data_IF_278118346046
#
_entry.id   IF_278118346046
#
_cell.length_a   1.000
_cell.length_b   1.000
_cell.length_c   1.000
_cell.angle_alpha   90.00
_cell.angle_beta   90.00
_cell.angle_gamma   90.00
#
_symmetry.space_group_name_H-M   'P 1'
#
loop_
_entity.id
_entity.type
_entity.pdbx_description
1 polymer ?
#
# COMPACT_ATOMS: atom_id res chain seq x y z
N UNK A 1 -22.83 -10.32 -15.16
CA UNK A 1 -22.35 -8.57 -14.26
C UNK A 1 -21.26 -8.24 -14.47
N UNK A 2 -20.84 -6.74 -15.39
CA UNK A 2 -19.41 -6.83 -15.59
C UNK A 2 -19.03 -6.08 -14.38
N UNK A 3 -18.42 -6.83 -12.87
CA UNK A 3 -17.96 -6.61 -12.12
C UNK A 3 -16.45 -5.32 -12.49
N UNK A 4 -16.59 -3.90 -12.20
CA UNK A 4 -15.78 -2.84 -13.02
C UNK A 4 -14.65 -3.17 -11.57
N UNK A 5 -13.54 -3.53 -12.21
CA UNK A 5 -12.43 -3.91 -11.76
C UNK A 5 -11.42 -3.11 -11.25
N UNK A 6 -11.27 -2.66 -10.10
CA UNK A 6 -10.45 -1.64 -9.95
C UNK A 6 -9.14 -1.44 -10.42
N UNK A 7 -8.99 -0.44 -10.81
CA UNK A 7 -7.69 0.25 -11.60
C UNK A 7 -6.43 0.69 -10.66
N UNK A 8 -5.35 -0.02 -10.58
CA UNK A 8 -4.76 0.38 -9.70
C UNK A 8 -3.69 1.02 -10.03
N UNK A 9 -3.49 2.19 -11.27
CA UNK A 9 -3.02 2.68 -11.97
C UNK A 9 -3.06 4.42 -11.84
N UNK A 10 -3.98 5.04 -11.61
CA UNK A 10 -4.03 6.30 -10.84
C UNK A 10 -3.08 6.37 -9.22
N UNK A 11 -3.36 5.27 -8.44
CA UNK A 11 -2.60 5.36 -7.34
C UNK A 11 -1.41 4.89 -7.33
N UNK A 12 -0.67 3.98 -8.26
CA UNK A 12 0.71 3.30 -8.14
C UNK A 12 1.51 5.08 -8.85
N UNK A 13 0.51 5.43 -9.95
CA UNK A 13 1.30 6.44 -10.67
C UNK A 13 1.80 7.62 -9.55
N UNK A 14 0.96 7.89 -8.39
CA UNK A 14 1.03 9.08 -7.28
C UNK A 14 2.12 8.41 -6.51
N UNK A 15 2.56 7.12 -5.98
CA UNK A 15 3.70 6.85 -5.39
C UNK A 15 4.64 7.02 -6.37
N UNK A 16 4.49 6.96 -7.83
CA UNK A 16 5.49 6.94 -8.73
C UNK A 16 6.01 8.48 -7.98
N UNK A 17 5.23 9.64 -8.61
CA UNK A 17 5.66 10.93 -8.39
C UNK A 17 6.18 11.40 -7.20
N UNK A 18 5.69 10.29 -5.91
CA UNK A 18 6.46 10.93 -4.43
C UNK A 18 8.06 10.36 -4.70
N UNK A 19 8.11 9.21 -5.06
CA UNK A 19 9.19 8.40 -4.95
C UNK A 19 10.53 9.19 -6.26
N UNK A 20 9.95 9.81 -6.84
CA UNK A 20 11.11 10.86 -7.91
C UNK A 20 11.38 12.03 -6.86
N UNK A 21 10.75 12.35 -6.41
CA UNK A 21 11.05 13.65 -5.20
C UNK A 21 11.60 13.17 -3.98
N UNK A 22 12.02 11.90 -3.63
CA UNK A 22 13.04 11.58 -2.14
C UNK A 22 14.04 11.46 -2.49
N UNK A 23 14.83 12.57 -1.71
CA UNK A 23 16.34 12.88 -1.50
C UNK A 23 16.63 12.16 -0.52
N UNK A 24 18.14 12.09 -0.94
CA UNK A 24 19.17 11.10 -0.28
C UNK A 24 19.14 11.39 1.47
N UNK A 25 18.94 12.73 1.91
CA UNK A 25 18.88 12.98 3.23
C UNK A 25 17.88 13.17 4.05
N UNK A 26 16.69 12.33 3.44
CA UNK A 26 15.32 11.61 4.19
C UNK A 26 15.28 10.44 4.08
N UNK A 27 16.43 9.81 3.92
CA UNK A 27 15.90 8.13 4.17
C UNK A 27 16.03 8.01 5.39
N UNK A 28 16.40 8.52 6.42
CA UNK A 28 16.61 8.05 7.47
C UNK A 28 15.44 8.70 8.83
N UNK A 29 14.72 9.62 7.99
CA UNK A 29 13.48 10.41 8.72
C UNK A 29 12.44 9.24 8.88
N UNK A 30 11.64 9.61 10.13
CA UNK A 30 10.56 8.51 10.78
C UNK A 30 9.29 8.65 9.50
N UNK A 31 8.92 7.76 9.72
CA UNK A 31 7.31 7.62 8.44
C UNK A 31 6.26 7.68 10.17
N UNK A 32 4.49 7.72 9.56
CA UNK A 32 4.16 7.29 10.44
C UNK A 32 4.01 5.71 10.46
N UNK A 33 4.61 4.98 9.85
CA UNK A 33 4.73 3.80 10.33
C UNK A 33 5.49 3.41 11.16
N UNK A 34 5.20 3.12 12.65
CA UNK A 34 6.31 3.23 13.55
C UNK A 34 7.04 1.57 13.25
N UNK A 35 8.03 1.84 13.53
CA UNK A 35 9.45 1.05 13.04
C UNK A 35 9.81 0.59 11.74
N UNK A 36 9.30 2.00 10.65
CA UNK A 36 10.20 2.00 9.63
C UNK A 36 10.12 3.70 9.38
N UNK A 37 11.59 3.68 8.67
CA UNK A 37 12.45 5.06 7.88
C UNK A 37 11.90 5.15 6.41
N UNK A 38 12.34 6.08 6.15
CA UNK A 38 12.29 6.20 4.83
C UNK A 38 12.51 5.42 3.69
N UNK A 39 13.76 4.97 4.28
CA UNK A 39 14.50 3.45 3.45
C UNK A 39 14.36 2.57 3.61
N UNK A 40 13.70 1.96 4.96
CA UNK A 40 12.90 0.89 5.27
C UNK A 40 11.45 0.51 4.17
N UNK A 41 10.45 2.12 4.26
CA UNK A 41 9.29 1.66 3.52
C UNK A 41 9.39 1.74 2.14
N UNK A 42 10.92 2.40 1.64
CA UNK A 42 10.94 2.30 0.33
C UNK A 42 11.47 0.92 -0.06
N UNK A 43 12.14 0.18 0.94
CA UNK A 43 12.40 -1.38 0.53
C UNK A 43 11.26 -2.31 0.73
N UNK A 44 10.22 -1.88 1.45
CA UNK A 44 8.80 -2.50 1.78
C UNK A 44 8.14 -2.34 0.46
N UNK A 45 8.08 -0.82 -0.04
CA UNK A 45 7.60 -1.08 -1.60
C UNK A 45 8.06 -1.82 -2.89
N UNK A 46 9.76 -2.09 -2.53
CA UNK A 46 10.09 -2.96 -3.57
C UNK A 46 10.02 -4.51 -3.42
N UNK A 47 9.72 -4.59 -2.23
CA UNK A 47 8.89 -5.73 -1.79
C UNK A 47 7.75 -6.45 -2.05
N UNK A 48 6.67 -5.66 -1.86
CA UNK A 48 5.37 -5.73 -2.34
C UNK A 48 5.43 -5.29 -3.69
N UNK A 49 5.35 -4.83 -4.36
CA UNK A 49 5.38 -4.41 -5.47
C UNK A 49 5.98 -5.88 -6.08
N UNK A 50 6.81 -6.53 -5.89
CA UNK A 50 7.02 -7.85 -6.63
C UNK A 50 6.10 -8.85 -6.48
N UNK A 51 5.69 -9.27 -4.89
CA UNK A 51 4.97 -9.69 -4.08
C UNK A 51 3.16 -9.84 -4.61
N UNK A 52 3.03 -8.59 -5.01
CA UNK A 52 0.96 -8.39 -5.33
C UNK A 52 1.19 -8.53 -7.52
N UNK A 53 2.35 -8.21 -7.82
CA UNK A 53 2.47 -8.68 -9.32
C UNK A 53 2.46 -10.12 -9.34
N UNK A 54 3.19 -11.06 -8.47
CA UNK A 54 3.36 -12.63 -8.51
C UNK A 54 1.77 -12.71 -8.45
N UNK A 55 0.80 -12.28 -7.31
CA UNK A 55 -0.67 -12.79 -6.72
C UNK A 55 -1.03 -12.79 -7.88
N UNK A 56 -0.94 -11.30 -8.80
CA UNK A 56 -1.72 -11.21 -9.91
C UNK A 56 -1.77 -12.53 -10.82
N UNK A 57 -0.36 -12.64 -11.28
CA UNK A 57 -0.04 -13.32 -12.23
C UNK A 57 0.02 -14.99 -11.55
N UNK A 58 -0.54 -15.27 -10.52
CA UNK A 58 -0.78 -16.66 -9.90
C UNK A 58 0.49 -17.01 -9.68
N UNK A 59 1.53 -16.79 -9.84
CA UNK A 59 2.93 -17.47 -9.70
C UNK A 59 3.68 -18.08 -8.31
N UNK A 60 4.13 -19.20 -8.48
CA UNK A 60 4.92 -19.47 -6.68
C UNK A 60 5.54 -18.04 -6.24
N UNK A 61 6.02 -18.07 -5.16
CA UNK A 61 6.88 -17.37 -4.08
C UNK A 61 6.84 -15.88 -4.35
N UNK A 62 5.45 -15.54 -3.72
CA UNK A 62 4.91 -14.37 -3.11
C UNK A 62 5.52 -13.99 -1.88
N UNK A 63 6.33 -14.73 -0.98
CA UNK A 63 7.09 -14.33 0.53
C UNK A 63 8.26 -13.32 0.00
N UNK A 64 8.33 -12.32 0.82
CA UNK A 64 9.33 -11.35 0.80
C UNK A 64 9.99 -11.40 2.45
N UNK A 65 11.04 -10.73 2.10
CA UNK A 65 12.06 -10.80 3.36
C UNK A 65 11.40 -9.28 4.29
N UNK A 66 11.34 -9.51 6.10
CA UNK A 66 11.09 -8.36 6.12
C UNK A 66 11.73 -6.71 5.76
N UNK A 67 11.20 -5.60 5.96
CA UNK A 67 11.73 -4.61 5.43
C UNK A 67 12.76 -4.02 6.26
N UNK A 68 13.67 -3.56 5.52
CA UNK A 68 14.78 -3.00 6.26
C UNK A 68 15.74 -2.01 5.54
N UNK A 69 15.89 -0.68 6.17
CA UNK A 69 16.88 0.18 5.71
C UNK A 69 18.17 -0.27 5.03
N UNK A 70 18.76 -1.48 5.62
CA UNK A 70 19.75 -1.58 5.13
C UNK A 70 19.52 -2.93 3.77
N UNK A 71 18.38 -3.14 3.56
CA UNK A 71 18.25 -4.10 2.47
C UNK A 71 18.01 -3.21 1.12
N UNK A 72 18.17 -1.64 1.26
CA UNK A 72 17.38 -0.41 0.68
C UNK A 72 18.31 -0.66 -0.99
N UNK A 73 17.65 -1.19 -1.88
CA UNK A 73 18.23 -1.26 -3.34
C UNK A 73 19.14 0.05 -4.11
N UNK A 74 20.28 -0.15 -4.68
CA UNK A 74 21.02 1.22 -5.19
C UNK A 74 20.10 1.90 -6.22
N UNK A 75 19.62 1.25 -6.96
CA UNK A 75 18.40 1.28 -8.35
C UNK A 75 16.62 1.35 -7.34
N UNK A 76 16.71 1.83 -6.26
CA UNK A 76 15.05 2.13 -6.09
C UNK A 76 14.55 3.17 -6.42
N UNK A 77 15.14 4.37 -7.26
CA UNK A 77 14.66 5.23 -7.61
C UNK A 77 14.03 5.44 -9.35
N UNK A 78 14.79 4.50 -9.55
CA UNK A 78 13.99 3.48 -11.62
C UNK A 78 13.35 1.95 -11.01
N UNK A 79 13.91 1.27 -10.33
CA UNK A 79 13.44 0.24 -9.99
C UNK A 79 11.66 0.49 -9.29
N UNK A 80 11.39 0.79 -8.77
CA UNK A 80 10.36 0.99 -7.80
C UNK A 80 9.06 1.72 -8.99
N UNK A 81 9.15 2.77 -9.59
CA UNK A 81 8.28 3.45 -10.65
C UNK A 81 8.31 2.39 -12.04
N UNK A 82 9.29 1.61 -12.16
CA UNK A 82 8.79 0.64 -13.33
C UNK A 82 7.98 -1.08 -12.52
N UNK A 83 8.67 -1.12 -11.13
CA UNK A 83 7.61 -1.71 -10.88
C UNK A 83 6.13 -2.11 -10.47
N UNK A 84 5.81 -0.64 -9.86
CA UNK A 84 4.68 0.19 -9.62
C UNK A 84 3.90 -0.48 -10.90
N UNK A 85 4.43 0.03 -11.93
CA UNK A 85 3.79 0.11 -13.29
C UNK A 85 3.42 -1.24 -14.00
N UNK A 86 4.46 -2.62 -13.60
CA UNK A 86 4.14 -3.58 -13.95
C UNK A 86 2.85 -4.51 -12.70
N UNK A 87 2.65 -3.53 -11.43
CA UNK A 87 1.94 -4.32 -10.42
C UNK A 87 0.34 -3.93 -11.02
N UNK A 88 0.62 -2.37 -11.70
CA UNK A 88 -0.75 -1.91 -12.14
C UNK A 88 -1.24 -2.71 -13.04
N UNK A 89 -0.83 -3.10 -13.98
CA UNK A 89 -0.34 -3.95 -15.73
C UNK A 89 -0.93 -5.19 -15.33
N UNK A 90 -1.05 -5.85 -14.35
CA UNK A 90 -1.05 -7.16 -14.15
C UNK A 90 -2.51 -7.21 -13.12
N UNK A 91 -2.65 -6.39 -12.57
CA UNK A 91 -3.83 -5.99 -11.83
C UNK A 91 -5.34 -5.52 -12.99
N UNK A 92 -4.66 -5.29 -13.94
CA UNK A 92 -5.77 -4.56 -15.03
C UNK A 92 -6.36 -6.16 -16.07
N UNK A 93 -5.96 -7.11 -16.06
CA UNK A 93 -6.17 -8.58 -16.23
C UNK A 93 -7.16 -8.72 -15.41
N UNK A 94 -8.44 -9.13 -15.62
CA UNK A 94 -9.93 -9.63 -15.05
C UNK A 94 -9.62 -11.07 -14.32
N UNK A 95 -8.65 -11.67 -15.23
CA UNK A 95 -8.33 -12.96 -14.37
C UNK A 95 -7.53 -12.69 -13.27
N UNK A 96 -6.66 -12.22 -13.19
CA UNK A 96 -6.23 -11.24 -11.64
C UNK A 96 -6.63 -11.15 -10.75
N UNK A 97 -7.90 -11.41 -10.76
CA UNK A 97 -9.24 -11.29 -9.40
C UNK A 97 -9.93 -12.29 -9.22
N UNK A 98 -9.80 -13.15 -10.13
CA UNK A 98 -10.70 -14.09 -10.05
C UNK A 98 -9.79 -15.46 -9.15
N UNK A 99 -10.75 -16.50 -8.45
CA UNK A 99 -10.47 -17.56 -8.05
C UNK A 99 -9.48 -17.26 -6.49
N UNK A 100 -8.76 -18.26 -6.58
CA UNK A 100 -7.30 -18.19 -5.48
C UNK A 100 -6.28 -17.85 -5.59
N UNK A 101 -5.44 -16.96 -4.75
CA UNK A 101 -3.84 -16.73 -5.14
C UNK A 101 -3.39 -16.92 -3.85
N UNK A 102 -2.09 -16.99 -3.76
CA UNK A 102 -0.89 -16.91 -3.12
C UNK A 102 0.14 -15.68 -2.50
N UNK A 103 -0.46 -14.77 -1.46
CA UNK A 103 0.54 -14.19 -0.58
C UNK A 103 0.97 -13.99 0.72
N UNK A 104 2.25 -13.90 0.77
CA UNK A 104 3.37 -13.98 2.13
C UNK A 104 2.92 -15.68 2.46
N UNK A 105 2.66 -16.50 1.96
CA UNK A 105 2.58 -17.84 1.69
C UNK A 105 1.26 -18.50 2.23
N UNK A 106 0.32 -17.63 2.13
CA UNK A 106 -0.78 -17.86 2.53
C UNK A 106 -1.86 -17.80 1.05
N UNK A 107 -2.65 -18.76 1.01
CA UNK A 107 -3.79 -18.78 -0.18
C UNK A 107 -4.88 -18.45 0.22
N UNK A 108 -5.34 -17.17 -0.62
CA UNK A 108 -6.25 -16.07 -0.35
C UNK A 108 -7.14 -15.71 -1.62
N UNK A 109 -8.36 -14.94 -1.34
CA UNK A 109 -9.00 -14.99 -2.41
C UNK A 109 -8.51 -13.76 -2.88
N UNK A 110 -8.74 -14.05 -4.54
CA UNK A 110 -7.56 -12.72 -5.15
C UNK A 110 -8.06 -11.61 -5.36
N UNK A 111 -9.54 -11.50 -4.75
CA UNK A 111 -10.05 -10.36 -4.89
C UNK A 111 -9.75 -9.38 -3.66
N UNK A 112 -9.34 -9.95 -2.70
CA UNK A 112 -8.82 -9.43 -1.23
C UNK A 112 -7.84 -9.70 -1.60
N UNK A 113 -7.21 -10.32 -2.09
CA UNK A 113 -5.32 -10.00 -2.19
C UNK A 113 -5.16 -8.84 -2.75
N UNK A 114 -5.93 -8.47 -4.01
CA UNK A 114 -5.73 -7.10 -5.01
C UNK A 114 -6.33 -5.68 -3.97
N UNK A 115 -7.37 -5.97 -3.11
CA UNK A 115 -8.05 -4.82 -2.09
C UNK A 115 -7.06 -4.55 -0.99
N UNK A 116 -6.05 -5.83 -0.73
CA UNK A 116 -4.98 -5.64 0.71
C UNK A 116 -3.84 -4.81 -0.26
N UNK A 117 -3.56 -5.27 -1.83
CA UNK A 117 -2.34 -4.61 -2.61
C UNK A 117 -2.34 -3.10 -2.53
N UNK A 118 -3.59 -2.74 -3.24
CA UNK A 118 -3.98 -1.34 -3.37
C UNK A 118 -3.81 -0.38 -2.07
N UNK A 119 -4.34 -1.25 -1.10
CA UNK A 119 -4.41 -0.48 0.56
C UNK A 119 -3.13 -0.24 0.91
N UNK A 120 -2.38 -1.09 0.71
CA UNK A 120 -0.74 -0.98 0.87
C UNK A 120 -0.05 0.04 -0.09
N UNK A 121 -0.51 0.18 -1.30
CA UNK A 121 -0.18 1.40 -2.25
C UNK A 121 -0.58 2.81 -2.00
N UNK A 122 -1.83 2.62 -0.92
CA UNK A 122 -2.54 3.42 -1.13
C UNK A 122 -1.85 4.40 0.71
N UNK A 123 -1.39 3.35 1.46
CA UNK A 123 -1.44 4.00 2.95
C UNK A 123 -0.27 4.21 3.19
N UNK A 124 1.31 3.27 1.93
CA UNK A 124 2.55 3.66 2.61
C UNK A 124 3.08 4.39 1.12
N UNK A 125 2.21 4.69 0.48
CA UNK A 125 2.65 6.02 -0.43
C UNK A 125 2.13 7.43 0.41
N UNK A 126 0.91 7.46 1.10
CA UNK A 126 0.69 8.73 1.77
C UNK A 126 2.32 8.57 3.37
N UNK A 127 2.59 7.49 3.71
CA UNK A 127 3.42 7.98 4.80
C UNK A 127 4.84 8.08 4.15
N UNK A 128 5.33 7.66 2.84
CA UNK A 128 6.04 7.89 2.47
C UNK A 128 6.37 9.53 1.59
N UNK A 129 4.83 9.84 1.22
CA UNK A 129 5.16 11.33 1.14
C UNK A 129 4.97 12.25 2.09
N UNK A 130 4.36 12.06 3.53
CA UNK A 130 4.46 12.54 4.81
C UNK A 130 5.76 13.03 4.99
N UNK A 131 6.10 12.04 5.10
CA UNK A 131 7.61 11.74 5.71
C UNK A 131 8.65 12.99 4.83
N UNK A 132 8.21 12.80 3.74
CA UNK A 132 9.35 13.48 2.98
C UNK A 132 9.13 14.83 2.42
N UNK A 133 7.70 15.51 2.74
CA UNK A 133 7.16 16.70 2.61
C UNK A 133 6.80 16.77 1.61
N UNK A 134 6.24 15.86 0.50
CA UNK A 134 5.25 16.09 -0.51
C UNK A 134 3.94 16.31 0.05
N UNK A 135 3.18 16.87 -0.95
CA UNK A 135 1.84 16.64 -1.30
C UNK A 135 1.30 15.29 -2.03
N UNK A 136 0.11 14.67 -0.76
CA UNK A 136 -0.47 13.29 -1.36
C UNK A 136 -1.91 13.47 -1.93
N UNK A 137 -1.98 12.96 -2.85
CA UNK A 137 -3.45 12.92 -3.44
C UNK A 137 -3.92 11.34 -4.17
N UNK A 138 -4.69 10.96 -2.91
CA UNK A 138 -5.33 9.71 -3.12
C UNK A 138 -6.25 9.57 -4.13
N UNK A 139 -6.30 8.40 -5.04
CA UNK A 139 -7.53 8.58 -5.82
C UNK A 139 -8.72 8.42 -5.07
N UNK A 140 -10.28 9.18 -5.44
CA UNK A 140 -11.17 9.20 -4.95
C UNK A 140 -11.59 7.26 -4.71
N UNK A 141 -11.77 6.73 -5.84
CA UNK A 141 -12.37 5.33 -6.52
C UNK A 141 -11.36 4.39 -5.53
N UNK A 142 -9.90 4.62 -5.19
CA UNK A 142 -9.19 3.93 -4.68
C UNK A 142 -9.65 3.75 -3.13
N UNK A 143 -9.63 4.96 -2.61
CA UNK A 143 -10.09 5.59 -1.26
C UNK A 143 -10.97 5.22 -0.52
N UNK A 144 -11.76 5.01 -1.66
CA UNK A 144 -13.85 4.71 -1.04
C UNK A 144 -13.50 2.78 -1.13
N UNK A 145 -13.04 2.06 -2.02
CA UNK A 145 -12.87 0.38 -1.77
C UNK A 145 -12.35 -0.08 -1.18
N UNK A 146 -10.52 0.96 -0.81
CA UNK A 146 -9.85 0.69 1.01
C UNK A 146 -10.84 1.00 2.00
N UNK A 147 -11.28 2.41 1.85
CA UNK A 147 -12.57 2.08 3.28
C UNK A 147 -13.23 1.66 3.31
N UNK A 148 -14.10 0.79 2.27
CA UNK A 148 -15.18 -0.84 2.39
C UNK A 148 -14.16 -1.69 2.91
N UNK A 149 -13.37 -1.65 2.34
CA UNK A 149 -12.37 -3.29 3.01
C UNK A 149 -11.46 -2.93 4.00
N UNK A 150 -11.21 -1.84 4.80
CA UNK A 150 -10.62 -1.97 6.03
C UNK A 150 -11.97 -1.51 6.89
N UNK A 151 -12.81 -1.21 6.92
CA UNK A 151 -14.83 -1.30 7.25
C UNK A 151 -15.32 -2.98 7.73
N UNK A 152 -14.77 -3.31 6.29
CA UNK A 152 -15.05 -5.33 6.56
C UNK A 152 -13.97 -5.96 7.34
N UNK A 153 -12.76 -5.54 7.30
CA UNK A 153 -11.76 -6.21 7.60
C UNK A 153 -11.86 -6.08 9.65
N UNK A 154 -11.80 -4.98 10.20
CA UNK A 154 -12.21 -4.36 11.54
C UNK A 154 -13.44 -5.37 11.91
N UNK A 155 -14.56 -5.33 11.36
CA UNK A 155 -15.62 -5.94 11.52
C UNK A 155 -15.62 -7.44 11.33
N UNK A 156 -15.08 -8.38 10.71
CA UNK A 156 -14.88 -9.50 10.15
C UNK A 156 -13.71 -10.42 11.05
N UNK A 157 -12.61 -9.54 10.89
CA UNK A 157 -11.40 -10.03 11.74
C UNK A 157 -10.59 -9.00 12.30
N UNK A 158 -10.98 -8.45 13.94
CA UNK A 158 -10.37 -7.84 14.27
C UNK A 158 -9.27 -7.93 15.23
N UNK A 159 -9.11 -9.14 15.20
CA UNK A 159 -7.71 -9.75 16.13
C UNK A 159 -6.76 -9.50 15.26
N UNK A 160 -6.83 -10.15 13.74
CA UNK A 160 -6.04 -9.97 12.77
C UNK A 160 -5.64 -8.14 12.49
N UNK A 161 -6.68 -7.83 12.43
CA UNK A 161 -6.55 -6.26 12.15
C UNK A 161 -5.18 -5.69 13.17
N UNK A 162 -5.59 -5.89 14.60
CA UNK A 162 -4.95 -5.43 15.43
C UNK A 162 -3.49 -5.87 15.54
N UNK A 163 -3.40 -7.04 14.97
CA UNK A 163 -1.51 -7.50 14.48
C UNK A 163 -0.91 -6.52 13.15
N UNK A 164 -2.21 -6.59 12.39
CA UNK A 164 -1.32 -5.88 10.92
C UNK A 164 -1.23 -4.16 11.39
N UNK A 165 -2.21 -3.53 11.96
CA UNK A 165 -2.25 -2.08 11.81
C UNK A 165 -2.42 -2.16 13.11
N UNK A 166 -1.91 -0.38 13.42
CA UNK A 166 -2.07 0.64 14.77
C UNK A 166 -3.11 0.47 15.24
N UNK A 167 -3.51 1.07 16.79
CA UNK A 167 -4.47 1.67 16.93
C UNK A 167 -5.44 2.01 16.34
N UNK A 168 -6.75 2.44 15.82
CA UNK A 168 -7.49 2.81 15.56
C UNK A 168 -7.41 4.51 15.83
N UNK A 169 -7.21 5.82 14.24
CA UNK A 169 -7.02 7.00 15.11
C UNK A 169 -8.57 7.40 14.74
N UNK A 170 -9.40 7.89 15.96
CA UNK A 170 -10.79 8.61 15.69
C UNK A 170 -10.72 9.72 14.47
N UNK A 171 -11.27 9.17 13.33
CA UNK A 171 -11.85 10.37 12.23
C UNK A 171 -13.34 10.34 12.12
N UNK A 172 -13.71 11.58 12.35
CA UNK A 172 -15.16 11.93 12.13
C UNK A 172 -15.83 11.01 10.65
N UNK A 173 -17.15 10.84 10.70
CA UNK A 173 -17.34 9.68 9.77
C UNK A 173 -17.93 10.91 8.43
N UNK A 174 -17.90 12.04 8.40
CA UNK A 174 -17.87 12.65 7.25
C UNK A 174 -16.96 13.56 6.96
N UNK A 175 -15.61 12.90 7.28
CA UNK A 175 -14.41 13.09 6.54
C UNK A 175 -14.23 12.67 5.68
N UNK A 176 -13.37 13.46 4.83
CA UNK A 176 -12.88 12.75 3.54
C UNK A 176 -12.58 11.05 3.65
N UNK A 177 -12.64 10.38 2.91
CA UNK A 177 -12.66 8.44 2.20
C UNK A 177 -11.11 8.25 2.80
N UNK A 178 -10.52 9.22 2.52
CA UNK A 178 -9.05 8.98 2.73
C UNK A 178 -8.60 8.96 4.22
N UNK A 179 -8.97 10.02 4.34
CA UNK A 179 -8.50 10.39 6.00
C UNK A 179 -9.14 9.23 7.09
N UNK A 180 -10.27 8.59 6.76
CA UNK A 180 -10.88 7.62 6.89
C UNK A 180 -10.10 6.37 6.96
N UNK A 181 -9.51 6.01 5.82
CA UNK A 181 -8.65 5.24 5.48
C UNK A 181 -7.57 5.09 6.63
N UNK A 182 -6.95 6.42 6.92
CA UNK A 182 -5.66 6.61 7.35
C UNK A 182 -6.22 6.26 8.92
N UNK A 183 -7.25 6.67 9.48
CA UNK A 183 -7.46 6.67 10.80
C UNK A 183 -7.68 4.92 11.23
N UNK A 184 -8.64 3.83 10.36
CA UNK A 184 -8.55 2.93 10.32
C UNK A 184 -7.31 2.04 10.53
N UNK A 185 -6.18 2.45 9.58
CA UNK A 185 -4.73 1.73 9.77
C UNK A 185 -3.82 2.21 10.50
N UNK A 186 -4.86 3.28 11.64
CA UNK A 186 -3.99 3.88 12.83
C UNK A 186 -3.08 4.69 12.86
N UNK A 187 -2.93 5.38 11.08
CA UNK A 187 -2.15 6.82 10.75
C UNK A 187 -3.29 7.89 11.61
N UNK A 188 -2.94 8.84 11.68
CA UNK A 188 -2.94 10.14 12.49
C UNK A 188 -3.00 10.99 10.56
N UNK A 189 -4.48 11.78 10.64
CA UNK A 189 -4.03 12.16 9.16
C UNK A 189 -3.10 13.58 9.32
N UNK A 190 -3.20 14.04 10.27
CA UNK A 190 -2.36 15.34 10.95
C UNK A 190 -1.15 14.96 11.10
N UNK A 191 -0.30 14.08 10.59
CA UNK A 191 0.58 13.72 11.40
C UNK A 191 1.75 14.41 10.56
N UNK A 192 2.38 14.73 11.41
CA UNK A 192 3.95 15.74 11.16
C UNK A 192 5.02 15.38 11.15
N UNK A 193 5.98 15.59 10.88
CA UNK A 193 7.39 15.94 11.21
C UNK A 193 8.16 17.08 12.56
N UNK A 194 8.02 15.83 13.41
CA UNK A 194 8.63 16.90 14.81
C UNK A 194 9.66 17.18 14.58
#
# INVERSE_FOLDING_TARGET
MQTTTLDLGPQTAEVTRIVAGVREDQLCHPTPCTGMNVAALLDHLVGLTVAFRRAAEKAEGTGGQEPDAANLVPDWRTRLPAQLEALATAWRDADAWDGMTTIAGMEMPAADVGLVGINEVLVHGWDLAVATGKEYRADPATAQACLAYNLGFAAGAPEMRDQIYGPVVPVPDDAPAFDRVLGQTGRDPDWATG
#
